data_IF_360304997780
#
_entry.id   IF_360304997780
#
_cell.length_a   1.000
_cell.length_b   1.000
_cell.length_c   1.000
_cell.angle_alpha   90.00
_cell.angle_beta   90.00
_cell.angle_gamma   90.00
#
_symmetry.space_group_name_H-M   'P 1'
#
loop_
_entity.id
_entity.type
_entity.pdbx_description
1 polymer ?
#
# COMPACT_ATOMS: atom_id res chain seq x y z
N UNK A 1 -3.78 -15.07 6.04
CA UNK A 1 -3.25 -13.49 6.08
C UNK A 1 -4.41 -12.90 6.18
N UNK A 2 -4.72 -11.65 7.10
CA UNK A 2 -6.31 -10.79 7.54
C UNK A 2 -5.37 -9.20 7.33
N UNK A 3 -6.32 -8.63 6.58
CA UNK A 3 -6.71 -6.98 6.29
C UNK A 3 -6.47 -6.72 7.59
N UNK A 4 -5.92 -5.53 7.87
CA UNK A 4 -6.27 -4.75 9.27
C UNK A 4 -7.05 -3.39 8.84
N UNK A 5 -7.98 -3.19 9.15
CA UNK A 5 -8.60 -3.68 10.64
C UNK A 5 -9.41 -5.31 10.27
N UNK A 6 -9.15 -6.17 10.92
CA UNK A 6 -9.64 -7.02 10.78
C UNK A 6 -11.02 -7.26 11.73
N UNK A 7 -11.78 -7.50 11.20
CA UNK A 7 -13.80 -7.02 11.90
C UNK A 7 -13.71 -8.07 13.37
N UNK A 8 -13.17 -9.60 12.80
CA UNK A 8 -13.14 -10.48 14.69
C UNK A 8 -12.29 -9.50 15.23
N UNK A 9 -10.89 -9.53 15.40
CA UNK A 9 -10.24 -8.97 16.00
C UNK A 9 -11.05 -7.24 17.01
N UNK A 10 -11.16 -6.65 16.16
CA UNK A 10 -12.09 -5.34 16.31
C UNK A 10 -13.33 -5.79 17.17
N UNK A 11 -14.38 -6.49 16.92
CA UNK A 11 -15.15 -7.43 17.71
C UNK A 11 -14.54 -7.65 19.38
N UNK A 12 -13.81 -8.58 19.12
CA UNK A 12 -13.54 -9.14 20.44
C UNK A 12 -12.47 -8.47 21.29
N UNK A 13 -11.90 -7.15 20.52
CA UNK A 13 -11.30 -5.55 21.52
C UNK A 13 -12.09 -4.89 22.33
N UNK A 14 -13.46 -5.25 21.15
CA UNK A 14 -14.63 -4.52 21.88
C UNK A 14 -14.89 -5.14 23.01
N UNK A 15 -14.99 -6.13 23.76
CA UNK A 15 -15.97 -7.19 24.67
C UNK A 15 -14.06 -7.81 25.41
N UNK A 16 -13.41 -7.66 25.30
CA UNK A 16 -12.39 -8.24 26.68
C UNK A 16 -10.80 -7.24 26.18
N UNK A 17 -10.32 -6.09 27.30
CA UNK A 17 -9.33 -5.71 27.16
C UNK A 17 -8.20 -6.43 26.03
N UNK A 18 -7.71 -5.85 25.48
CA UNK A 18 -6.48 -6.60 24.41
C UNK A 18 -5.03 -5.72 24.21
N UNK A 19 -4.14 -6.27 24.12
CA UNK A 19 -2.97 -4.55 23.82
C UNK A 19 -2.27 -5.66 22.63
N UNK A 20 -1.99 -5.23 21.52
CA UNK A 20 -1.37 -4.99 20.47
C UNK A 20 -0.01 -5.07 20.92
N UNK A 21 1.06 -5.89 20.98
CA UNK A 21 2.32 -5.98 20.91
C UNK A 21 3.42 -5.65 19.66
N UNK A 22 4.04 -4.61 19.75
CA UNK A 22 4.90 -4.12 18.51
C UNK A 22 5.81 -5.20 18.47
N UNK A 23 6.38 -5.13 17.47
CA UNK A 23 7.34 -5.86 16.87
C UNK A 23 8.91 -4.91 17.02
N UNK A 24 9.48 -5.42 17.35
CA UNK A 24 10.87 -4.86 17.81
C UNK A 24 11.72 -4.78 16.39
N UNK A 25 12.24 -3.73 15.99
CA UNK A 25 12.60 -3.46 14.69
C UNK A 25 13.73 -3.84 14.27
N UNK A 26 14.90 -4.51 14.99
CA UNK A 26 15.81 -5.48 14.41
C UNK A 26 14.82 -6.94 13.84
N UNK A 27 13.89 -7.38 14.73
CA UNK A 27 12.90 -8.55 14.34
C UNK A 27 12.66 -8.66 13.03
N UNK A 28 11.93 -7.04 12.72
CA UNK A 28 10.89 -6.80 11.70
C UNK A 28 11.98 -6.58 10.36
N UNK A 29 13.45 -6.06 10.53
CA UNK A 29 14.23 -5.87 9.24
C UNK A 29 14.71 -7.62 9.36
N UNK A 30 15.36 -8.55 10.34
CA UNK A 30 15.70 -9.65 10.06
C UNK A 30 14.32 -10.51 9.46
N UNK A 31 13.42 -10.72 9.79
CA UNK A 31 12.27 -11.34 8.78
C UNK A 31 12.11 -10.43 7.44
N UNK A 32 11.99 -9.40 7.45
CA UNK A 32 11.67 -8.75 6.00
C UNK A 32 12.84 -9.07 4.77
N UNK A 33 14.24 -9.23 5.56
CA UNK A 33 15.00 -9.76 4.63
C UNK A 33 15.40 -11.09 4.74
N UNK A 34 14.69 -12.25 4.93
CA UNK A 34 14.64 -13.26 4.92
C UNK A 34 13.50 -13.83 4.59
N UNK A 35 12.04 -13.21 4.47
CA UNK A 35 10.77 -13.30 3.97
C UNK A 35 10.69 -12.47 2.92
N UNK A 36 10.25 -12.72 1.37
CA UNK A 36 10.17 -11.97 0.57
C UNK A 36 8.58 -11.48 0.72
N UNK A 37 8.39 -10.10 0.18
CA UNK A 37 6.64 -9.94 -0.03
C UNK A 37 6.48 -9.42 1.37
N UNK A 38 6.87 -9.19 2.58
CA UNK A 38 6.82 -8.63 3.96
C UNK A 38 7.43 -7.42 4.27
N UNK A 39 6.49 -6.48 4.44
CA UNK A 39 6.89 -4.56 4.78
C UNK A 39 6.64 -4.68 6.24
N UNK A 40 7.65 -3.57 6.45
CA UNK A 40 6.97 -2.74 7.69
C UNK A 40 5.59 -2.19 7.75
N UNK A 41 5.18 -1.65 8.67
CA UNK A 41 3.45 -1.55 9.29
C UNK A 41 3.45 -1.08 10.04
N UNK A 42 3.13 0.53 9.92
CA UNK A 42 2.68 0.90 11.30
C UNK A 42 1.02 0.33 11.31
N UNK A 43 0.40 0.19 12.60
CA UNK A 43 -1.21 -0.27 12.21
C UNK A 43 -1.54 1.44 13.32
N UNK A 44 -2.17 2.05 12.48
CA UNK A 44 -2.76 3.41 12.94
C UNK A 44 -2.74 3.14 14.45
N UNK A 45 -2.76 4.05 15.75
CA UNK A 45 -3.33 4.54 16.41
C UNK A 45 -5.27 4.32 16.43
N UNK A 46 -5.72 3.81 17.43
CA UNK A 46 -7.54 3.41 17.43
C UNK A 46 -7.82 2.83 16.63
N UNK A 47 -6.83 1.45 15.80
CA UNK A 47 -7.67 0.78 14.89
C UNK A 47 -8.35 -0.04 15.50
N UNK A 48 -7.75 -0.57 16.71
CA UNK A 48 -8.90 -1.80 17.63
C UNK A 48 -9.06 -1.24 18.68
N UNK A 49 -10.27 -0.50 19.23
CA UNK A 49 -10.69 -0.22 20.02
C UNK A 49 -9.89 0.67 21.28
N UNK A 50 -9.69 0.61 22.35
CA UNK A 50 -8.65 1.08 23.33
C UNK A 50 -7.17 1.32 22.69
N UNK A 51 -6.69 0.49 21.74
CA UNK A 51 -5.22 0.90 21.58
C UNK A 51 -4.80 2.65 21.36
N UNK A 52 -3.97 2.29 22.30
CA UNK A 52 -2.71 4.04 22.58
C UNK A 52 -2.15 3.85 21.20
N UNK A 53 -1.66 4.53 20.61
CA UNK A 53 -0.21 4.54 19.60
C UNK A 53 -0.55 3.85 18.67
N UNK A 54 0.38 4.16 17.80
CA UNK A 54 0.82 3.36 16.50
C UNK A 54 1.39 1.88 17.21
N UNK A 55 0.90 0.76 16.28
CA UNK A 55 2.06 -0.68 16.72
C UNK A 55 2.32 -0.90 15.44
N UNK A 56 3.78 -1.00 15.48
CA UNK A 56 4.85 -1.70 14.60
C UNK A 56 4.59 -3.14 14.25
N UNK A 57 4.40 -3.24 13.21
CA UNK A 57 4.22 -5.06 12.68
C UNK A 57 4.87 -5.56 11.08
N UNK A 58 4.67 -6.17 10.26
CA UNK A 58 4.86 -6.55 9.55
C UNK A 58 3.66 -7.04 8.69
N UNK A 59 3.02 -6.87 7.49
CA UNK A 59 2.14 -6.97 6.68
C UNK A 59 3.12 -7.62 5.59
N UNK A 60 2.27 -8.64 4.96
CA UNK A 60 2.17 -9.41 3.39
C UNK A 60 1.31 -8.44 2.65
N UNK A 61 2.39 -7.71 1.40
CA UNK A 61 1.38 -7.04 0.17
C UNK A 61 0.77 -7.52 -0.51
N UNK A 62 -0.54 -7.36 -1.02
CA UNK A 62 -1.66 -8.04 -1.74
C UNK A 62 -0.85 -7.74 -3.22
N UNK A 63 -0.51 -8.05 -4.05
CA UNK A 63 -0.21 -8.18 -5.33
C UNK A 63 -1.60 -8.29 -6.56
N UNK A 64 -1.54 -7.17 -7.30
CA UNK A 64 -2.27 -6.82 -8.68
C UNK A 64 -1.47 -7.53 -9.34
N UNK A 65 -1.58 -8.51 -10.44
CA UNK A 65 -1.11 -9.28 -11.52
C UNK A 65 -1.56 -9.13 -12.97
N UNK A 66 -0.94 -8.96 -13.62
CA UNK A 66 -1.64 -9.02 -14.74
C UNK A 66 -0.36 -10.34 -15.89
N UNK A 67 -1.22 -11.23 -16.94
CA UNK A 67 -0.24 -11.65 -17.81
C UNK A 67 0.38 -10.52 -18.80
N UNK A 68 1.47 -11.09 -18.63
CA UNK A 68 2.46 -10.14 -20.28
C UNK A 68 1.63 -9.95 -21.39
N UNK A 69 0.91 -10.72 -21.85
CA UNK A 69 -0.23 -10.86 -22.64
C UNK A 69 -1.45 -9.54 -23.06
N UNK A 70 -1.25 -9.12 -21.73
CA UNK A 70 -2.40 -8.01 -21.61
C UNK A 70 -1.67 -6.54 -22.23
N UNK A 71 -2.37 -5.71 -23.22
CA UNK A 71 -1.71 -4.91 -23.72
C UNK A 71 -1.17 -3.59 -22.53
N UNK A 72 -0.53 -2.61 -22.69
CA UNK A 72 0.59 -1.80 -21.53
C UNK A 72 -1.08 -1.12 -21.14
N UNK A 73 -1.68 -0.25 -22.44
CA UNK A 73 -2.57 0.57 -21.96
C UNK A 73 -3.94 0.40 -21.55
N UNK A 74 -3.82 -0.97 -21.43
CA UNK A 74 -5.03 -1.73 -20.50
C UNK A 74 -4.05 -1.45 -18.99
N UNK A 75 -3.20 -2.01 -19.20
CA UNK A 75 -2.87 -2.23 -17.48
C UNK A 75 -1.99 -0.49 -17.07
N UNK A 76 -1.88 0.50 -17.91
CA UNK A 76 -1.93 1.78 -17.21
C UNK A 76 -3.34 2.81 -17.12
N UNK A 77 -4.56 2.16 -17.59
CA UNK A 77 -5.89 2.69 -17.31
C UNK A 77 -5.95 2.32 -16.38
N UNK A 78 -5.98 0.68 -15.52
CA UNK A 78 -6.32 -0.13 -15.03
C UNK A 78 -5.66 1.09 -13.83
N UNK A 79 -4.36 1.23 -13.41
CA UNK A 79 -3.24 2.07 -12.73
C UNK A 79 -4.01 3.45 -12.39
N UNK A 80 -4.02 4.09 -13.64
CA UNK A 80 -4.46 5.31 -13.40
C UNK A 80 -6.25 5.40 -12.34
N UNK A 81 -7.05 4.37 -12.77
CA UNK A 81 -7.99 4.09 -12.36
C UNK A 81 -7.85 3.91 -10.99
N UNK A 82 -7.13 3.01 -10.25
CA UNK A 82 -6.61 2.71 -8.59
C UNK A 82 -6.57 3.76 -8.26
N UNK A 83 -5.58 4.59 -9.14
CA UNK A 83 -4.78 5.99 -8.13
C UNK A 83 -5.35 7.38 -8.13
N UNK A 84 -6.18 7.39 -9.17
CA UNK A 84 -6.81 8.42 -9.33
C UNK A 84 -8.43 8.79 -8.78
N UNK A 85 -8.81 7.76 -9.26
CA UNK A 85 -10.90 7.79 -8.92
C UNK A 85 -10.97 7.93 -7.07
N UNK A 86 -9.95 7.88 -6.71
CA UNK A 86 -10.28 8.18 -4.92
C UNK A 86 -10.96 6.85 -4.47
N UNK A 87 -11.08 5.23 -5.33
CA UNK A 87 -11.50 4.48 -4.88
C UNK A 87 -10.39 3.92 -3.07
N UNK A 88 -9.52 4.42 -2.82
CA UNK A 88 -8.65 4.79 -1.62
C UNK A 88 -9.60 5.29 -0.62
N UNK A 89 -10.58 6.30 -1.03
CA UNK A 89 -11.17 7.40 -0.06
C UNK A 89 -11.94 6.65 0.24
N UNK A 90 -13.27 5.50 0.05
CA UNK A 90 -14.06 6.09 0.03
C UNK A 90 -14.91 4.46 1.02
N UNK A 91 -13.75 3.16 0.80
CA UNK A 91 -13.73 1.87 0.90
C UNK A 91 -13.27 1.46 1.94
N UNK A 92 -13.05 1.95 3.03
CA UNK A 92 -12.13 2.21 4.26
C UNK A 92 -10.85 2.21 4.89
N UNK A 93 -10.73 1.57 6.10
CA UNK A 93 -8.66 1.82 6.19
C UNK A 93 -8.23 0.60 5.31
N UNK A 94 -8.57 -0.03 4.35
CA UNK A 94 -7.65 -1.29 3.78
C UNK A 94 -7.63 0.03 2.25
N UNK A 95 -8.57 0.48 1.54
CA UNK A 95 -8.16 1.50 0.43
C UNK A 95 -7.08 2.69 0.74
N UNK A 96 -7.39 3.19 1.58
CA UNK A 96 -7.15 5.05 2.39
C UNK A 96 -5.39 3.68 2.24
N UNK A 97 -4.71 3.13 2.55
CA UNK A 97 -3.31 2.59 2.21
C UNK A 97 -2.83 2.13 0.94
N UNK A 98 -3.67 2.60 -0.02
CA UNK A 98 -3.21 2.63 -1.54
C UNK A 98 -2.73 3.69 -1.76
N UNK A 99 -1.42 4.00 -1.97
CA UNK A 99 -0.57 5.17 -2.32
C UNK A 99 0.50 4.57 -3.50
N UNK A 100 0.69 5.23 -4.31
CA UNK A 100 2.02 5.31 -5.80
C UNK A 100 3.38 5.33 -4.94
N UNK A 101 3.09 6.12 -3.84
CA UNK A 101 4.87 5.48 -3.25
C UNK A 101 4.80 4.83 -2.68
N UNK A 102 3.81 3.96 -2.29
CA UNK A 102 3.76 2.63 -1.92
C UNK A 102 3.64 1.62 -2.54
N UNK A 103 3.10 1.65 -3.59
CA UNK A 103 2.48 0.23 -4.54
C UNK A 103 3.46 -0.58 -4.89
N UNK A 104 5.03 0.00 -5.12
CA UNK A 104 6.02 -0.87 -5.26
C UNK A 104 6.68 -1.80 -4.12
N UNK A 105 6.12 -1.82 -2.94
CA UNK A 105 6.46 -2.48 -1.72
C UNK A 105 6.31 -3.93 -1.65
N UNK A 106 7.16 -4.48 -1.34
CA UNK A 106 6.99 -5.78 -1.30
C UNK A 106 6.39 -7.11 -2.24
N UNK A 107 6.76 -5.91 -3.79
CA UNK A 107 6.57 -6.77 -4.85
C UNK A 107 8.12 -7.13 -4.83
N UNK A 108 7.35 -8.62 -5.03
CA UNK A 108 8.91 -9.74 -5.18
C UNK A 108 8.77 -10.24 -6.63
N UNK A 109 7.74 -9.62 -7.78
CA UNK A 109 7.62 -10.26 -9.00
C UNK A 109 8.60 -9.43 -9.91
N UNK A 110 8.71 -9.37 -11.28
CA UNK A 110 8.95 -8.49 -12.59
C UNK A 110 7.51 -7.74 -12.31
N UNK A 111 7.90 -6.64 -12.91
CA UNK A 111 6.52 -5.57 -13.69
C UNK A 111 6.18 -5.75 -15.15
N UNK A 112 4.88 -5.65 -14.99
CA UNK A 112 4.48 -6.13 -16.41
C UNK A 112 5.03 -3.96 -17.08
N UNK A 113 5.41 -4.53 -18.38
CA UNK A 113 5.95 -3.37 -18.90
C UNK A 113 5.08 -1.89 -18.94
N UNK A 114 4.09 -1.97 -18.90
CA UNK A 114 2.78 -0.90 -18.76
C UNK A 114 2.60 -0.35 -17.57
N UNK A 115 3.41 -1.05 -16.62
CA UNK A 115 2.72 -1.16 -14.96
C UNK A 115 4.35 -0.06 -14.90
N UNK A 116 6.02 -0.51 -15.36
CA UNK A 116 6.71 0.20 -14.98
C UNK A 116 7.17 1.27 -16.07
N UNK A 117 6.29 1.64 -16.88
CA UNK A 117 6.23 2.85 -17.77
C UNK A 117 5.45 4.02 -16.84
N UNK A 118 3.99 3.41 -15.80
CA UNK A 118 3.23 4.36 -15.60
C UNK A 118 3.66 4.71 -14.20
N UNK A 119 4.68 3.75 -13.90
CA UNK A 119 5.28 4.20 -12.09
C UNK A 119 6.54 5.02 -12.27
N UNK A 120 7.24 4.99 -13.65
CA UNK A 120 8.46 5.43 -14.48
C UNK A 120 8.10 7.04 -14.58
N UNK A 121 6.73 7.01 -15.23
CA UNK A 121 6.24 8.54 -15.48
C UNK A 121 6.02 9.47 -14.52
N UNK A 122 5.60 8.62 -13.19
CA UNK A 122 4.64 8.91 -12.20
C UNK A 122 6.40 10.01 -11.15
N UNK A 123 7.62 9.41 -11.35
CA UNK A 123 8.65 9.57 -10.70
C UNK A 123 9.52 10.68 -11.49
N UNK A 124 8.70 11.12 -12.56
CA UNK A 124 9.55 12.22 -13.58
C UNK A 124 9.05 13.41 -12.38
N UNK A 125 9.60 14.60 -12.48
CA UNK A 125 9.51 15.93 -12.30
C UNK A 125 8.83 16.26 -13.39
N UNK A 126 7.78 16.95 -12.99
CA UNK A 126 6.98 17.69 -13.71
C UNK A 126 7.13 18.86 -14.25
N UNK A 127 8.02 18.55 -15.69
CA UNK A 127 8.26 19.82 -16.66
C UNK A 127 7.36 20.53 -17.03
N UNK A 128 8.02 21.97 -15.78
CA UNK A 128 6.65 23.23 -16.31
C UNK A 128 6.97 23.59 -17.73
N UNK A 129 5.97 23.46 -17.84
CA UNK A 129 5.69 23.79 -19.28
C UNK A 129 6.00 25.97 -19.50
N UNK A 130 6.76 26.24 -20.24
CA UNK A 130 6.95 27.50 -20.30
C UNK A 130 5.65 28.13 -20.78
N UNK A 131 5.15 29.12 -19.57
CA UNK A 131 4.20 29.63 -19.86
C UNK A 131 4.08 30.48 -21.55
N UNK A 132 3.86 30.70 -22.41
CA UNK A 132 4.20 31.50 -23.62
C UNK A 132 3.47 32.94 -23.09
N UNK A 133 4.70 33.54 -23.43
CA UNK A 133 4.71 34.83 -23.04
C UNK A 133 3.78 35.46 -24.07
N UNK A 134 2.83 35.85 -24.60
CA UNK A 134 2.37 36.99 -25.33
C UNK A 134 2.73 38.23 -25.09
N UNK A 135 2.96 38.77 -26.15
CA UNK A 135 3.30 40.20 -26.16
C UNK A 135 2.17 41.02 -26.60
#
# INVERSE_FOLDING_TARGET
VVSAPWRQLATAAAQVPMTLLPLEADAMTRVSESVPGLVPLAIPDRTYGLQQGAVDTLAATALLVASDSVPDAAVERVLDFLFTSGLGADRGASASRLSRERALAGVTIPLHDGAADYFAAAKAPAVESPAAATQ
#
